data_IF_833491820413
#
_entry.id   IF_833491820413
#
_cell.length_a   1.000
_cell.length_b   1.000
_cell.length_c   1.000
_cell.angle_alpha   90.00
_cell.angle_beta   90.00
_cell.angle_gamma   90.00
#
_symmetry.space_group_name_H-M   'P 1'
#
loop_
_entity.id
_entity.type
_entity.pdbx_description
1 polymer ?
#
# COMPACT_ATOMS: atom_id res chain seq x y z
N UNK A 1 -65.57 -44.56 15.07
CA UNK A 1 -64.12 -43.85 16.12
C UNK A 1 -62.77 -43.66 15.32
N UNK A 2 -62.54 -45.37 14.27
CA UNK A 2 -61.11 -44.80 13.62
C UNK A 2 -60.65 -43.89 12.79
N UNK A 3 -61.62 -42.97 12.17
CA UNK A 3 -62.00 -42.67 11.42
C UNK A 3 -61.26 -40.85 11.46
N UNK A 4 -61.16 -40.45 12.97
CA UNK A 4 -61.13 -39.23 13.05
C UNK A 4 -59.43 -39.06 13.46
N UNK A 5 -59.04 -39.65 13.75
CA UNK A 5 -57.21 -39.91 14.23
C UNK A 5 -56.81 -40.08 12.61
N UNK A 6 -56.78 -40.54 11.65
CA UNK A 6 -56.06 -40.13 10.85
C UNK A 6 -56.08 -38.97 10.29
N UNK A 7 -56.93 -38.03 9.99
CA UNK A 7 -57.16 -36.88 9.69
C UNK A 7 -55.89 -35.99 10.45
N UNK A 8 -56.07 -36.29 11.53
CA UNK A 8 -55.39 -35.39 12.95
C UNK A 8 -53.74 -35.88 12.90
N UNK A 9 -53.48 -36.88 12.01
CA UNK A 9 -52.04 -37.35 12.03
C UNK A 9 -51.11 -36.41 10.96
N UNK A 10 -53.03 -36.24 9.88
CA UNK A 10 -51.95 -35.94 8.32
C UNK A 10 -51.68 -34.33 9.20
N UNK A 11 -52.78 -33.53 9.41
CA UNK A 11 -52.72 -32.32 9.75
C UNK A 11 -51.62 -32.01 10.83
N UNK A 12 -51.16 -32.70 11.58
CA UNK A 12 -49.73 -32.61 12.67
C UNK A 12 -48.32 -33.05 11.59
N UNK A 13 -48.44 -33.98 10.55
CA UNK A 13 -47.68 -34.08 10.08
C UNK A 13 -46.76 -33.11 8.88
N UNK A 14 -48.14 -32.35 7.84
CA UNK A 14 -47.94 -31.16 7.51
C UNK A 14 -47.55 -29.86 8.56
N UNK A 15 -47.93 -29.53 9.81
CA UNK A 15 -47.28 -28.45 10.14
C UNK A 15 -46.16 -28.77 10.68
N UNK A 16 -45.29 -29.83 11.27
CA UNK A 16 -44.01 -30.17 11.42
C UNK A 16 -43.45 -29.86 10.15
N UNK A 17 -43.43 -30.69 9.35
CA UNK A 17 -42.64 -30.08 7.70
C UNK A 17 -42.58 -28.53 7.65
N UNK A 18 -43.63 -28.32 7.52
CA UNK A 18 -44.00 -26.43 7.48
C UNK A 18 -42.77 -25.95 8.44
N UNK A 19 -43.11 -26.25 10.04
CA UNK A 19 -42.09 -25.57 10.86
C UNK A 19 -40.34 -25.98 10.82
N UNK A 20 -40.38 -26.94 10.21
CA UNK A 20 -38.92 -27.45 9.95
C UNK A 20 -38.70 -27.17 9.05
N UNK A 21 -39.54 -26.89 7.77
CA UNK A 21 -38.95 -26.35 6.41
C UNK A 21 -38.93 -24.73 6.75
N UNK A 22 -39.46 -24.31 7.93
CA UNK A 22 -38.86 -22.62 8.26
C UNK A 22 -37.52 -22.34 9.09
N UNK A 23 -37.37 -23.51 9.96
CA UNK A 23 -36.11 -23.82 10.95
C UNK A 23 -35.23 -23.65 9.91
N UNK A 24 -35.15 -24.65 9.14
CA UNK A 24 -33.85 -24.97 8.16
C UNK A 24 -33.82 -23.66 7.37
N UNK A 25 -34.94 -23.18 7.03
CA UNK A 25 -34.58 -21.63 5.90
C UNK A 25 -33.83 -20.82 6.86
N UNK A 26 -34.46 -20.97 8.11
CA UNK A 26 -33.85 -19.84 9.66
C UNK A 26 -32.50 -19.88 9.76
N UNK A 27 -32.30 -21.03 9.69
CA UNK A 27 -30.77 -21.68 10.32
C UNK A 27 -29.78 -21.69 8.74
N UNK A 28 -30.36 -21.93 7.66
CA UNK A 28 -29.36 -21.49 6.63
C UNK A 28 -29.45 -19.72 6.26
N UNK A 29 -30.41 -18.89 6.80
CA UNK A 29 -30.18 -18.03 6.21
C UNK A 29 -29.26 -17.27 7.12
N UNK A 30 -29.51 -17.70 8.71
CA UNK A 30 -28.22 -17.25 9.08
C UNK A 30 -26.88 -17.80 9.24
N UNK A 31 -26.56 -19.06 7.96
CA UNK A 31 -25.31 -19.03 8.08
C UNK A 31 -25.08 -18.39 6.90
N UNK A 32 -25.59 -17.94 5.92
CA UNK A 32 -25.68 -17.22 4.80
C UNK A 32 -25.46 -15.28 5.35
N UNK A 33 -26.18 -15.53 6.31
CA UNK A 33 -26.23 -13.79 6.98
C UNK A 33 -24.30 -13.86 7.94
N UNK A 34 -23.59 -14.82 7.66
CA UNK A 34 -22.29 -14.38 7.89
C UNK A 34 -22.07 -13.92 6.54
N UNK A 35 -21.70 -12.60 6.16
CA UNK A 35 -21.11 -12.46 4.78
C UNK A 35 -19.70 -12.99 4.54
N UNK A 36 -19.46 -13.27 3.58
CA UNK A 36 -18.34 -13.95 3.31
C UNK A 36 -16.83 -12.96 3.84
N UNK A 37 -17.18 -11.70 3.53
CA UNK A 37 -16.20 -10.67 4.15
C UNK A 37 -15.82 -10.84 5.37
N UNK A 38 -16.39 -11.17 6.62
CA UNK A 38 -16.05 -10.92 7.63
C UNK A 38 -15.09 -12.30 8.17
N UNK A 39 -15.08 -13.41 8.01
CA UNK A 39 -14.58 -14.59 7.77
C UNK A 39 -13.42 -14.65 6.95
N UNK A 40 -13.13 -13.59 5.84
CA UNK A 40 -11.90 -13.67 5.05
C UNK A 40 -11.42 -12.62 4.60
N UNK A 41 -12.07 -11.37 5.08
CA UNK A 41 -11.49 -10.29 4.89
C UNK A 41 -10.28 -9.97 6.04
N UNK A 42 -9.14 -9.53 5.39
CA UNK A 42 -7.87 -9.33 5.81
C UNK A 42 -6.68 -8.79 5.24
N UNK A 43 -5.91 -8.20 5.48
CA UNK A 43 -4.87 -7.66 4.97
C UNK A 43 -3.67 -9.17 4.65
N UNK A 44 -3.40 -9.30 3.50
CA UNK A 44 -2.49 -10.46 3.03
C UNK A 44 -1.07 -9.68 3.33
N UNK A 45 -0.40 -10.25 4.15
CA UNK A 45 0.51 -9.73 4.88
C UNK A 45 2.17 -10.00 3.44
N UNK A 46 1.84 -11.20 3.02
CA UNK A 46 2.43 -11.58 2.10
C UNK A 46 2.54 -11.12 0.56
N UNK A 47 0.93 -10.81 0.08
CA UNK A 47 0.95 -9.70 -0.40
C UNK A 47 1.76 -8.35 -0.62
N UNK A 48 1.28 -7.94 0.42
CA UNK A 48 1.64 -6.38 0.76
C UNK A 48 3.54 -6.50 1.04
N UNK A 49 4.28 -7.50 1.52
CA UNK A 49 5.68 -7.28 1.08
C UNK A 49 6.03 -7.66 -0.28
N UNK A 50 5.14 -8.24 -0.89
CA UNK A 50 5.99 -8.34 -2.41
C UNK A 50 5.39 -7.43 -3.12
N UNK A 51 4.30 -6.58 -3.27
CA UNK A 51 3.75 -5.23 -3.43
C UNK A 51 4.94 -4.50 -2.81
N UNK A 52 5.35 -4.09 -1.30
CA UNK A 52 6.59 -3.18 -1.39
C UNK A 52 8.32 -3.79 -2.18
N UNK A 53 8.05 -4.87 -2.40
CA UNK A 53 9.50 -4.58 -3.11
C UNK A 53 8.94 -4.40 -4.66
N UNK A 54 8.17 -4.81 -5.18
CA UNK A 54 7.89 -4.00 -6.49
C UNK A 54 7.69 -2.05 -6.82
N UNK A 55 7.17 -1.73 -5.36
CA UNK A 55 7.36 -0.58 -4.73
C UNK A 55 8.97 -0.04 -4.93
N UNK A 56 9.83 -0.42 -4.17
CA UNK A 56 11.04 -0.25 -4.30
C UNK A 56 12.39 -0.51 -5.40
N UNK A 57 11.70 -1.88 -6.49
CA UNK A 57 12.39 -1.78 -7.47
C UNK A 57 12.00 -0.79 -8.79
N UNK A 58 10.90 -0.34 -9.06
CA UNK A 58 9.97 0.37 -9.67
C UNK A 58 10.73 1.86 -9.17
N UNK A 59 10.62 1.85 -8.07
CA UNK A 59 11.59 3.67 -7.40
C UNK A 59 12.65 3.46 -7.58
N UNK A 60 13.57 2.27 -7.42
CA UNK A 60 15.02 2.59 -7.91
C UNK A 60 15.43 2.86 -9.35
N UNK A 61 14.92 1.76 -9.96
CA UNK A 61 14.90 2.19 -11.80
C UNK A 61 14.69 3.50 -12.11
N UNK A 62 13.41 3.77 -11.66
CA UNK A 62 13.06 5.18 -11.80
C UNK A 62 13.91 6.19 -11.45
N UNK A 63 14.36 6.09 -10.33
CA UNK A 63 15.50 7.11 -9.96
C UNK A 63 16.49 7.27 -10.81
N UNK A 64 17.08 6.08 -11.34
CA UNK A 64 18.34 5.68 -11.73
C UNK A 64 18.06 6.27 -13.54
N UNK A 65 17.15 6.26 -14.09
CA UNK A 65 17.01 6.88 -15.44
C UNK A 65 16.37 8.39 -14.86
N UNK A 66 16.10 8.78 -13.98
CA UNK A 66 16.26 10.48 -13.55
C UNK A 66 17.72 10.76 -13.29
N UNK A 67 18.58 9.94 -12.85
CA UNK A 67 19.81 10.38 -12.17
C UNK A 67 20.88 10.20 -13.36
N UNK A 68 20.50 9.64 -14.64
CA UNK A 68 21.03 9.08 -15.98
C UNK A 68 20.43 10.34 -16.67
N UNK A 69 19.76 10.95 -16.66
CA UNK A 69 19.08 12.07 -17.66
C UNK A 69 19.58 13.48 -16.90
N UNK A 70 19.51 13.53 -15.83
CA UNK A 70 19.97 14.50 -15.18
C UNK A 70 21.71 14.76 -15.41
N UNK A 71 22.49 13.74 -15.29
CA UNK A 71 24.02 13.69 -15.32
C UNK A 71 24.10 14.05 -17.03
N UNK A 72 23.39 13.80 -17.65
CA UNK A 72 23.44 14.06 -18.95
C UNK A 72 22.97 15.34 -19.36
N UNK A 73 21.85 16.01 -19.04
CA UNK A 73 21.46 16.80 -19.11
C UNK A 73 22.37 18.24 -18.93
N UNK A 74 22.97 17.91 -17.50
CA UNK A 74 23.79 18.69 -16.57
C UNK A 74 25.20 18.99 -17.37
N UNK A 75 26.03 17.96 -18.23
CA UNK A 75 27.22 17.68 -18.96
C UNK A 75 26.81 18.97 -20.02
N UNK A 76 25.71 18.67 -20.65
CA UNK A 76 24.67 19.35 -21.93
C UNK A 76 25.31 20.94 -22.18
N UNK A 77 24.97 21.20 -20.78
CA UNK A 77 24.83 22.58 -20.58
C UNK A 77 25.66 23.22 -20.04
N UNK A 78 27.11 22.73 -18.96
CA UNK A 78 28.08 22.79 -18.79
C UNK A 78 27.90 24.07 -17.48
N UNK A 79 27.12 23.18 -16.84
CA UNK A 79 26.21 23.76 -15.56
C UNK A 79 27.23 24.00 -14.87
N UNK A 80 27.90 24.99 -13.59
CA UNK A 80 28.10 25.67 -12.83
C UNK A 80 28.01 25.17 -11.44
N UNK A 81 28.50 25.36 -10.28
CA UNK A 81 28.17 25.35 -9.35
C UNK A 81 27.44 26.84 -9.30
N UNK A 82 27.98 28.09 -9.65
CA UNK A 82 27.41 28.97 -9.58
C UNK A 82 26.06 29.18 -10.01
N UNK A 83 25.81 28.60 -11.52
CA UNK A 83 24.45 28.70 -11.53
C UNK A 83 23.13 27.47 -11.05
N UNK A 84 23.94 26.47 -10.31
CA UNK A 84 23.00 25.28 -9.65
C UNK A 84 22.89 26.33 -8.51
N UNK A 85 23.61 27.92 -7.73
CA UNK A 85 22.90 28.32 -6.56
C UNK A 85 22.25 29.66 -6.71
N UNK A 86 22.49 30.27 -8.40
CA UNK A 86 21.24 31.28 -8.42
C UNK A 86 19.99 30.20 -9.25
N UNK A 87 20.15 29.45 -9.54
CA UNK A 87 19.07 28.40 -9.99
C UNK A 87 18.13 27.64 -9.18
N UNK A 88 18.87 27.40 -7.29
CA UNK A 88 18.50 26.40 -6.20
C UNK A 88 17.35 26.67 -6.20
N UNK A 89 16.23 27.27 -6.00
CA UNK A 89 14.60 27.31 -5.78
C UNK A 89 14.06 26.49 -6.94
N UNK A 90 14.27 27.01 -8.13
CA UNK A 90 13.38 25.67 -9.04
C UNK A 90 14.59 24.43 -8.88
N UNK A 91 15.72 24.68 -9.11
CA UNK A 91 16.22 22.95 -8.99
C UNK A 91 15.89 22.40 -7.67
N UNK A 92 15.52 22.97 -6.55
CA UNK A 92 14.87 22.46 -5.59
C UNK A 92 13.13 21.73 -6.41
N UNK A 93 12.61 22.79 -6.57
CA UNK A 93 11.29 22.65 -6.86
C UNK A 93 10.91 20.99 -7.94
N UNK A 94 11.86 21.28 -9.00
CA UNK A 94 12.58 20.33 -10.04
C UNK A 94 12.81 19.28 -8.72
N UNK A 95 13.53 19.03 -8.78
CA UNK A 95 13.99 17.60 -7.73
C UNK A 95 12.95 17.32 -6.54
N UNK A 96 11.84 18.04 -6.09
CA UNK A 96 10.77 17.81 -5.19
C UNK A 96 9.82 17.17 -6.24
N UNK A 97 9.58 17.91 -7.32
CA UNK A 97 8.72 16.98 -7.78
C UNK A 97 9.03 15.73 -8.90
N UNK A 98 10.04 15.66 -9.09
CA UNK A 98 10.71 14.44 -9.49
C UNK A 98 10.17 13.45 -8.73
N UNK A 99 10.64 13.42 -7.70
CA UNK A 99 10.72 12.89 -6.04
C UNK A 99 9.25 12.36 -6.22
N UNK A 100 8.44 13.00 -6.07
CA UNK A 100 7.04 12.94 -5.62
C UNK A 100 6.61 12.14 -7.08
N UNK A 101 6.92 12.26 -8.37
CA UNK A 101 6.40 11.48 -9.22
C UNK A 101 6.83 9.98 -8.88
N UNK A 102 8.20 9.77 -8.68
CA UNK A 102 9.28 8.73 -9.00
C UNK A 102 8.23 7.94 -7.47
N UNK A 103 8.53 8.20 -6.27
CA UNK A 103 7.63 7.64 -5.67
C UNK A 103 6.19 7.48 -5.51
N UNK A 104 5.62 8.34 -5.94
CA UNK A 104 3.85 8.21 -6.55
C UNK A 104 3.71 6.93 -7.15
N UNK A 105 4.71 6.64 -8.72
CA UNK A 105 4.46 5.74 -9.22
C UNK A 105 5.14 4.33 -9.16
N UNK A 106 5.95 4.55 -8.25
CA UNK A 106 6.56 3.11 -7.53
C UNK A 106 5.37 2.40 -6.50
N UNK A 107 4.87 3.48 -5.51
CA UNK A 107 3.94 3.09 -4.55
C UNK A 107 2.36 2.08 -4.61
N UNK A 108 1.92 3.03 -6.39
CA UNK A 108 1.51 3.03 -7.55
C UNK A 108 1.01 1.47 -7.94
N UNK A 109 2.77 0.82 -8.58
CA UNK A 109 2.88 0.17 -9.26
C UNK A 109 3.07 -1.34 -7.98
N UNK A 110 3.43 -1.05 -6.74
CA UNK A 110 3.70 -2.07 -5.48
C UNK A 110 2.24 -2.09 -5.15
N UNK A 111 1.56 -1.12 -4.62
CA UNK A 111 0.03 -1.35 -4.16
C UNK A 111 -1.06 -2.04 -5.49
N UNK A 112 -0.60 -2.22 -6.52
CA UNK A 112 -1.28 -2.68 -8.16
C UNK A 112 -1.27 -4.18 -7.94
N UNK A 113 -0.03 -4.39 -8.00
CA UNK A 113 0.74 -6.13 -7.38
C UNK A 113 0.14 -6.31 -6.39
N UNK A 114 -0.03 -6.17 -5.11
CA UNK A 114 -0.78 -6.18 -3.47
C UNK A 114 -2.23 -6.50 -4.07
N UNK A 115 -2.76 -5.39 -4.44
CA UNK A 115 -3.86 -5.73 -5.30
C UNK A 115 -4.79 -6.75 -6.04
N UNK A 116 -3.48 -7.18 -6.68
CA UNK A 116 -3.84 -8.60 -7.89
C UNK A 116 -3.69 -9.86 -7.02
N UNK A 117 -3.15 -9.86 -5.95
CA UNK A 117 -3.07 -11.24 -5.82
C UNK A 117 -3.81 -11.11 -4.09
N UNK A 118 -4.44 -10.19 -3.71
CA UNK A 118 -5.23 -10.00 -2.31
C UNK A 118 -6.94 -10.12 -3.40
N UNK A 119 -8.16 -11.35 -2.86
CA UNK A 119 -8.91 -11.15 -3.30
C UNK A 119 -10.09 -10.70 -1.91
N UNK A 120 -9.70 -10.15 -1.65
CA UNK A 120 -10.58 -9.16 -0.80
C UNK A 120 -9.61 -8.36 -0.20
N UNK A 121 -10.79 -6.71 0.13
CA UNK A 121 -9.68 -5.41 0.69
C UNK A 121 -8.44 -4.78 -0.19
N UNK A 122 -8.35 -4.80 -1.17
CA UNK A 122 -7.16 -4.12 -1.96
C UNK A 122 -6.73 -3.12 -1.30
N UNK A 123 -7.56 -1.88 -0.78
CA UNK A 123 -7.03 -0.68 -0.40
C UNK A 123 -6.27 -0.89 1.02
N UNK A 124 -7.12 -1.68 1.54
CA UNK A 124 -6.21 -2.17 2.79
C UNK A 124 -5.31 -3.01 2.57
N UNK A 125 -4.59 -3.43 1.35
CA UNK A 125 -3.46 -4.04 1.18
C UNK A 125 -2.30 -3.08 0.50
N UNK A 126 -2.78 -1.73 -0.22
CA UNK A 126 -2.22 -0.78 -0.35
C UNK A 126 -1.53 0.06 0.82
N UNK A 127 -2.67 0.35 1.88
CA UNK A 127 -1.76 0.22 3.59
C UNK A 127 -1.05 -0.75 3.75
N UNK A 128 -1.30 -1.31 3.68
CA UNK A 128 -0.07 -2.69 4.09
C UNK A 128 1.28 -2.50 3.61
N UNK A 129 1.17 -2.27 1.93
CA UNK A 129 2.40 -1.98 1.17
C UNK A 129 3.19 -1.04 1.92
N UNK A 130 2.17 -0.04 2.42
CA UNK A 130 3.16 1.55 2.75
C UNK A 130 3.67 0.99 4.12
N UNK A 131 2.78 0.26 5.07
CA UNK A 131 3.29 0.17 6.66
C UNK A 131 4.15 -0.62 6.11
N UNK A 132 4.28 -1.20 5.25
CA UNK A 132 6.11 -2.47 5.03
C UNK A 132 7.68 -1.87 5.06
N UNK A 133 6.86 -0.82 3.98
CA UNK A 133 7.28 0.32 3.68
C UNK A 133 8.38 1.31 4.84
N UNK A 134 7.34 1.55 5.69
CA UNK A 134 7.65 2.33 7.04
C UNK A 134 8.75 1.43 8.30
N UNK A 135 8.02 0.03 7.99
CA UNK A 135 8.91 -0.60 9.05
C UNK A 135 10.06 -1.09 8.19
N UNK A 136 10.44 -0.95 7.18
CA UNK A 136 11.87 -1.89 6.51
C UNK A 136 12.55 -0.54 6.34
N UNK A 137 12.04 0.61 6.30
CA UNK A 137 12.74 2.60 6.18
C UNK A 137 13.47 2.08 7.61
N UNK A 138 12.47 2.19 8.89
CA UNK A 138 12.68 2.68 9.81
C UNK A 138 13.98 1.33 10.39
N UNK A 139 14.21 0.01 10.37
CA UNK A 139 14.63 -1.08 9.94
C UNK A 139 16.30 -0.61 9.40
N UNK A 140 16.34 -0.61 8.27
CA UNK A 140 17.27 0.42 7.33
C UNK A 140 17.92 1.46 7.96
N UNK A 141 17.11 3.01 9.07
CA UNK A 141 17.74 3.51 9.38
C UNK A 141 18.56 3.59 10.83
N UNK A 142 17.79 2.25 11.29
CA UNK A 142 18.02 2.09 12.95
C UNK A 142 19.86 1.02 12.23
N UNK A 143 19.92 0.11 11.56
CA UNK A 143 21.17 -0.57 10.75
C UNK A 143 22.13 0.38 10.22
N UNK A 144 22.14 1.65 9.11
CA UNK A 144 22.68 2.20 8.92
C UNK A 144 22.97 3.81 10.26
N UNK A 145 22.28 4.08 11.16
CA UNK A 145 22.58 4.63 12.41
C UNK A 145 24.04 3.77 13.29
N UNK A 146 23.43 2.38 13.35
CA UNK A 146 24.13 1.47 14.35
C UNK A 146 26.11 1.30 13.49
N UNK A 147 25.68 1.15 12.54
CA UNK A 147 26.89 1.07 11.52
C UNK A 147 27.64 2.09 11.72
N UNK A 148 27.03 3.62 11.02
CA UNK A 148 28.21 4.30 11.32
C UNK A 148 28.49 4.49 12.64
N UNK A 149 28.07 4.04 13.71
CA UNK A 149 28.38 4.64 15.59
C UNK A 149 29.66 3.68 15.26
N UNK A 150 29.71 2.36 14.98
CA UNK A 150 31.07 0.83 14.71
C UNK A 150 31.70 1.99 13.56
N UNK A 151 31.54 1.82 12.62
CA UNK A 151 32.95 2.54 11.38
C UNK A 151 32.66 3.28 11.41
N UNK A 152 31.96 4.64 11.44
CA UNK A 152 32.35 6.20 10.89
C UNK A 152 32.15 6.14 9.48
N UNK A 153 31.64 5.47 8.61
CA UNK A 153 31.02 5.75 7.48
C UNK A 153 30.62 6.39 7.05
N UNK A 154 30.40 7.50 7.48
CA UNK A 154 29.86 8.98 7.03
C UNK A 154 30.91 9.88 7.13
N UNK A 155 31.94 9.48 7.93
CA UNK A 155 33.09 10.89 9.12
C UNK A 155 33.86 11.00 7.70
N UNK A 156 33.83 10.15 6.12
CA UNK A 156 34.46 11.27 5.54
C UNK A 156 33.71 11.75 4.45
N UNK A 157 32.74 12.35 4.37
CA UNK A 157 31.59 12.51 3.67
C UNK A 157 31.35 13.64 3.76
N UNK A 158 32.36 14.61 3.38
CA UNK A 158 32.40 16.16 3.93
C UNK A 158 30.72 16.68 3.05
N UNK A 159 29.77 16.28 3.91
CA UNK A 159 28.61 17.33 3.64
C UNK A 159 28.13 18.28 4.71
N UNK A 160 29.16 19.30 3.74
CA UNK A 160 29.39 20.55 4.92
C UNK A 160 27.97 21.44 3.28
N UNK A 161 26.92 21.17 4.24
CA UNK A 161 26.05 21.92 5.62
C UNK A 161 25.34 21.95 6.66
N UNK A 162 26.53 22.02 7.23
CA UNK A 162 26.07 22.19 8.83
C UNK A 162 25.12 20.74 9.56
N UNK A 163 26.44 19.93 9.93
CA UNK A 163 26.10 19.07 11.17
C UNK A 163 24.88 18.41 11.76
N UNK A 164 24.03 18.30 10.37
CA UNK A 164 22.51 17.82 10.90
C UNK A 164 22.70 16.81 12.39
N UNK A 165 22.30 17.31 13.34
CA UNK A 165 21.58 16.70 14.52
C UNK A 165 20.59 16.38 14.03
N UNK A 166 19.67 15.68 15.30
CA UNK A 166 18.23 15.63 15.51
C UNK A 166 17.52 16.91 15.43
N UNK A 167 18.26 17.55 16.19
CA UNK A 167 17.32 18.69 16.88
C UNK A 167 17.57 19.87 14.99
N UNK A 168 18.15 19.23 13.85
CA UNK A 168 18.03 20.30 12.89
C UNK A 168 17.48 20.06 11.59
N UNK A 169 16.02 18.68 12.48
CA UNK A 169 15.20 19.02 11.52
C UNK A 169 14.24 20.15 11.51
N UNK A 170 14.37 20.62 10.05
CA UNK A 170 13.81 22.29 9.72
C UNK A 170 12.32 21.78 9.30
N UNK A 171 11.49 22.90 10.00
CA UNK A 171 9.80 22.58 9.53
C UNK A 171 9.84 22.05 8.33
N UNK A 172 10.60 22.82 7.44
CA UNK A 172 10.42 22.36 5.63
C UNK A 172 10.76 21.03 5.47
N UNK A 173 11.60 20.46 5.75
CA UNK A 173 11.64 18.73 6.06
C UNK A 173 11.01 18.43 6.75
N UNK A 174 10.70 18.55 7.38
CA UNK A 174 9.20 17.87 8.13
C UNK A 174 8.12 17.43 7.12
N UNK A 175 7.33 18.87 6.90
CA UNK A 175 6.65 18.87 5.84
C UNK A 175 6.67 18.49 4.89
N UNK A 176 7.88 18.21 4.22
CA UNK A 176 8.27 17.10 3.12
C UNK A 176 7.94 15.65 3.05
N UNK A 177 9.00 15.48 4.50
CA UNK A 177 9.03 13.81 4.46
C UNK A 177 7.06 13.79 4.50
N UNK A 178 6.93 14.22 5.34
CA UNK A 178 5.44 13.99 5.73
C UNK A 178 4.60 14.07 4.34
N UNK A 179 4.64 14.97 3.69
CA UNK A 179 3.92 15.19 1.87
C UNK A 179 4.26 13.74 1.26
N UNK A 180 5.49 13.53 1.23
CA UNK A 180 5.96 11.95 0.48
C UNK A 180 5.47 11.04 1.22
N UNK A 181 5.36 11.11 2.53
CA UNK A 181 4.83 9.49 2.65
C UNK A 181 3.40 9.59 2.60
N UNK A 182 2.36 10.40 2.91
CA UNK A 182 1.16 10.60 2.38
C UNK A 182 1.01 10.50 0.76
N UNK A 183 1.97 10.99 -0.08
CA UNK A 183 1.73 10.74 -1.57
C UNK A 183 2.12 9.48 -1.89
N UNK A 184 3.41 8.45 -1.21
CA UNK A 184 3.61 7.29 -1.35
C UNK A 184 2.18 6.54 -1.08
N UNK A 185 1.19 6.61 0.12
CA UNK A 185 0.11 6.29 0.75
C UNK A 185 -0.63 6.11 -0.80
N UNK A 186 -1.14 7.45 -0.93
CA UNK A 186 -2.33 7.55 -2.10
C UNK A 186 -1.62 6.52 -3.29
N UNK A 187 -0.38 6.96 -3.43
CA UNK A 187 0.14 5.61 -4.87
C UNK A 187 -0.61 4.69 -4.45
N UNK A 188 0.14 3.77 -3.64
CA UNK A 188 -0.12 2.46 -2.85
C UNK A 188 -2.08 1.98 -2.78
N UNK A 189 -2.93 2.94 -2.10
CA UNK A 189 -3.95 2.33 -2.42
C UNK A 189 -4.62 3.24 -3.64
N UNK A 190 -4.36 3.93 -4.21
CA UNK A 190 -4.89 4.01 -5.97
C UNK A 190 -4.63 2.96 -6.79
N UNK A 191 -3.12 2.33 -6.48
CA UNK A 191 -3.03 1.03 -7.06
C UNK A 191 -3.87 -0.19 -6.81
N UNK A 192 -3.58 -0.42 -5.70
CA UNK A 192 -3.95 -1.18 -4.96
C UNK A 192 -5.76 -1.74 -5.46
N UNK A 193 -6.33 -0.18 -4.98
CA UNK A 193 -7.83 0.03 -5.75
C UNK A 193 -7.95 -0.67 -7.14
N UNK A 194 -6.78 0.01 -7.92
CA UNK A 194 -6.98 -0.72 -9.67
C UNK A 194 -7.00 -2.05 -9.69
N UNK A 195 -5.72 -2.76 -9.05
CA UNK A 195 -5.62 -4.04 -9.52
C UNK A 195 -6.86 -4.70 -9.46
N UNK A 196 -7.69 -4.42 -7.62
CA UNK A 196 -8.57 -5.59 -7.83
C UNK A 196 -10.09 -4.87 -9.03
N UNK A 197 -10.26 -3.98 -9.61
CA UNK A 197 -11.62 -3.93 -10.52
C UNK A 197 -11.40 -4.80 -11.49
N UNK A 198 -10.26 -6.16 -11.59
CA UNK A 198 -10.97 -6.81 -12.49
C UNK A 198 -11.39 -7.79 -11.70
N UNK A 199 -11.58 -8.38 -10.33
CA UNK A 199 -12.35 -9.45 -9.89
C UNK A 199 -13.82 -9.19 -9.73
N UNK A 200 -13.65 -7.62 -9.22
CA UNK A 200 -15.27 -6.98 -8.91
C UNK A 200 -16.25 -7.35 -10.48
N UNK A 201 -15.22 -7.38 -11.39
CA UNK A 201 -15.88 -7.30 -12.69
C UNK A 201 -16.27 -8.61 -12.98
N UNK A 202 -15.42 -9.82 -12.66
CA UNK A 202 -15.83 -10.99 -12.66
C UNK A 202 -16.90 -11.90 -12.07
N UNK A 203 -16.88 -10.93 -10.44
CA UNK A 203 -17.69 -11.83 -9.64
C UNK A 203 -19.52 -10.90 -10.20
N UNK A 204 -19.33 -9.81 -10.69
CA UNK A 204 -20.84 -9.23 -11.22
C UNK A 204 -21.75 -10.01 -11.94
N UNK A 205 -21.15 -11.11 -13.10
CA UNK A 205 -21.33 -11.76 -14.21
C UNK A 205 -21.42 -13.26 -14.00
N UNK A 206 -20.93 -13.50 -12.43
CA UNK A 206 -21.58 -15.06 -12.19
C UNK A 206 -22.65 -14.76 -11.04
#
# INVERSE_FOLDING_TARGET
MRHALIHRDAERDTGRDTERSADERMVNDRFTALTPHETYGGTNWGACFFGWLVAVGVTVLLGAIVAAVAAAVGSQLDWTADDARGNARSLALAGAITLAVVMFVGYYAGGYVAGRMSRFDGMRQGVGVWLIGILTAAIAGGLAALLNARTDLFGDLDLTPGDLTADDATTGGIVTAIAVLLLMLGGAVLGSAVGRRYHRRIDSVL
#
